data_IF_629836897387
#
_entry.id   IF_629836897387
#
_cell.length_a   1.000
_cell.length_b   1.000
_cell.length_c   1.000
_cell.angle_alpha   90.00
_cell.angle_beta   90.00
_cell.angle_gamma   90.00
#
_symmetry.space_group_name_H-M   'P 1'
#
loop_
_entity.id
_entity.type
_entity.pdbx_description
1 polymer ?
#
# COMPACT_ATOMS: atom_id res chain seq x y z
N UNK A 1 2.07 14.26 7.63
CA UNK A 1 1.02 13.31 7.73
C UNK A 1 -0.27 13.78 7.92
N UNK A 2 -0.75 13.83 8.95
CA UNK A 2 -2.22 14.18 9.43
C UNK A 2 -2.77 15.18 8.29
N UNK A 3 -1.88 16.13 8.23
CA UNK A 3 -3.02 17.59 7.21
C UNK A 3 -2.87 16.75 5.79
N UNK A 4 -1.97 15.91 5.02
CA UNK A 4 -2.34 15.17 4.00
C UNK A 4 -3.16 14.37 4.15
N UNK A 5 -3.49 13.34 4.87
CA UNK A 5 -4.07 12.46 5.12
C UNK A 5 -6.10 13.64 5.01
N UNK A 6 -5.89 14.62 5.81
CA UNK A 6 -7.18 15.73 6.18
C UNK A 6 -7.38 15.93 4.44
N UNK A 7 -6.55 16.43 3.50
CA UNK A 7 -6.43 16.88 1.89
C UNK A 7 -6.79 16.01 1.33
N UNK A 8 -6.40 14.53 1.23
CA UNK A 8 -6.95 13.89 0.60
C UNK A 8 -8.21 13.14 0.51
N UNK A 9 -8.63 13.23 2.05
CA UNK A 9 -10.04 13.00 2.81
C UNK A 9 -11.35 14.08 1.85
N UNK A 10 -10.62 15.02 1.96
CA UNK A 10 -11.38 16.46 1.97
C UNK A 10 -11.70 16.66 -0.21
N UNK A 11 -10.58 15.50 -0.97
CA UNK A 11 -10.65 15.76 -1.96
C UNK A 11 -11.72 14.36 -2.33
N UNK A 12 -11.53 13.45 -1.67
CA UNK A 12 -12.44 12.30 -1.72
C UNK A 12 -11.30 11.27 -2.29
N UNK A 13 -10.16 11.15 -2.06
CA UNK A 13 -9.15 10.33 -2.47
C UNK A 13 -8.47 9.59 -1.06
N UNK A 14 -8.01 8.65 -1.19
CA UNK A 14 -7.06 7.87 -0.76
C UNK A 14 -5.44 8.08 -0.14
N UNK A 15 -4.88 8.14 0.92
CA UNK A 15 -3.52 7.79 0.98
C UNK A 15 -3.04 6.91 1.40
N UNK A 16 -1.90 6.87 0.35
CA UNK A 16 -0.62 5.83 0.71
C UNK A 16 0.34 6.63 1.41
N UNK A 17 1.24 5.87 2.42
CA UNK A 17 2.13 6.23 3.42
C UNK A 17 3.35 5.50 2.57
N UNK A 18 4.00 6.04 1.74
CA UNK A 18 5.05 4.88 1.52
C UNK A 18 6.48 5.16 2.37
N UNK A 19 7.43 4.38 1.57
CA UNK A 19 9.03 3.62 2.70
C UNK A 19 8.56 3.31 4.47
N UNK A 20 7.40 3.00 4.68
CA UNK A 20 7.45 2.18 5.34
C UNK A 20 8.55 1.08 6.11
N UNK A 21 8.90 1.12 6.98
CA UNK A 21 10.64 -0.19 6.97
C UNK A 21 10.19 -0.95 8.72
N UNK A 22 9.70 -0.35 9.58
CA UNK A 22 9.14 -0.88 10.87
C UNK A 22 8.06 -1.06 11.09
N UNK A 23 7.61 -1.92 12.26
CA UNK A 23 6.12 -1.83 12.59
C UNK A 23 6.33 -0.68 14.01
N UNK A 24 7.22 -0.01 14.63
CA UNK A 24 6.86 1.43 14.87
C UNK A 24 6.69 2.51 13.85
N UNK A 25 6.98 2.76 12.77
CA UNK A 25 6.32 3.40 11.74
C UNK A 25 5.26 3.22 11.62
N UNK A 26 4.66 1.96 11.01
CA UNK A 26 3.84 1.02 10.97
C UNK A 26 2.17 1.58 11.95
N UNK A 27 2.52 1.49 13.41
CA UNK A 27 2.11 1.81 14.05
C UNK A 27 1.66 3.03 14.60
N UNK A 28 2.65 4.28 14.20
CA UNK A 28 2.43 5.73 14.14
C UNK A 28 1.32 6.04 12.64
N UNK A 29 1.80 5.61 12.06
CA UNK A 29 1.01 5.71 10.67
C UNK A 29 -0.83 5.11 10.81
N UNK A 30 -0.50 3.90 11.12
CA UNK A 30 -2.49 3.87 11.22
C UNK A 30 -2.90 4.42 12.09
N UNK A 31 -2.53 5.40 13.32
CA UNK A 31 -3.02 6.25 14.26
C UNK A 31 -2.99 7.77 14.06
N UNK A 32 -2.55 8.38 12.61
CA UNK A 32 -2.80 9.20 11.50
C UNK A 32 -3.61 9.10 10.67
N UNK A 33 -4.83 8.03 10.61
CA UNK A 33 -5.10 7.66 9.44
C UNK A 33 -4.97 7.58 8.31
N UNK A 34 -4.15 6.95 7.80
CA UNK A 34 -3.70 6.49 6.06
C UNK A 34 -4.74 5.62 6.09
N UNK A 35 -4.94 5.28 4.82
CA UNK A 35 -5.60 4.62 3.96
C UNK A 35 -5.06 2.64 3.59
N UNK A 36 -3.59 3.61 3.20
CA UNK A 36 -2.22 2.17 3.18
C UNK A 36 -0.91 2.42 3.30
N UNK A 37 -0.58 1.57 3.83
CA UNK A 37 1.35 1.46 3.98
C UNK A 37 1.82 0.58 2.63
N UNK A 38 3.23 1.32 2.47
CA UNK A 38 4.41 0.65 1.32
C UNK A 38 5.54 0.66 1.93
N UNK A 39 5.98 -0.36 2.06
CA UNK A 39 7.57 0.04 2.64
C UNK A 39 8.03 -1.79 2.88
N UNK A 40 9.36 -1.58 3.18
CA UNK A 40 10.14 -2.93 3.47
C UNK A 40 9.94 -3.61 4.81
N UNK A 41 9.28 -2.78 5.78
CA UNK A 41 8.76 -3.44 7.16
C UNK A 41 7.41 -4.07 6.39
N UNK A 42 6.54 -3.70 5.47
CA UNK A 42 5.11 -4.76 4.92
C UNK A 42 6.08 -5.43 4.58
N UNK A 43 6.21 -5.56 3.05
CA UNK A 43 7.15 -6.67 2.18
C UNK A 43 7.96 -6.17 1.26
N UNK A 44 8.87 -6.94 1.02
CA UNK A 44 9.65 -6.45 -0.26
C UNK A 44 9.29 -6.49 -1.75
N UNK A 45 9.67 -5.67 -2.63
CA UNK A 45 9.47 -5.66 -3.68
C UNK A 45 9.54 -6.71 -4.42
N UNK A 46 9.06 -7.99 -4.95
CA UNK A 46 8.83 -9.20 -5.57
C UNK A 46 8.31 -8.85 -6.74
N UNK A 47 9.49 -10.18 -7.99
CA UNK A 47 8.40 -10.32 -9.31
C UNK A 47 6.97 -10.55 -9.60
N UNK A 48 6.32 -9.88 -10.47
CA UNK A 48 5.13 -9.83 -11.02
C UNK A 48 4.48 -11.67 -10.91
N UNK A 49 5.36 -12.47 -11.55
CA UNK A 49 5.38 -13.74 -11.46
C UNK A 49 5.02 -14.52 -9.99
N UNK A 50 6.03 -14.10 -9.28
CA UNK A 50 6.21 -15.02 -7.57
C UNK A 50 4.60 -14.30 -7.22
N UNK A 51 3.95 -13.06 -7.32
CA UNK A 51 2.93 -12.51 -6.46
C UNK A 51 1.76 -13.06 -7.34
N UNK A 52 1.67 -13.40 -8.77
CA UNK A 52 0.57 -13.98 -9.24
C UNK A 52 0.33 -15.42 -8.86
N UNK A 53 1.63 -16.36 -8.33
CA UNK A 53 1.67 -17.76 -7.70
C UNK A 53 1.22 -17.44 -6.27
N UNK A 54 1.36 -16.40 -5.24
CA UNK A 54 0.21 -16.10 -4.77
C UNK A 54 -0.94 -16.13 -4.46
N UNK A 55 -1.18 -15.19 -5.53
CA UNK A 55 -2.70 -15.20 -6.03
C UNK A 55 -3.47 -15.64 -6.95
N UNK A 56 -3.53 -16.71 -7.18
CA UNK A 56 -4.03 -17.37 -8.53
C UNK A 56 -4.94 -16.49 -9.57
N UNK A 57 -5.99 -15.96 -8.64
CA UNK A 57 -6.86 -14.99 -9.16
C UNK A 57 -6.08 -13.69 -9.73
N UNK A 58 -4.93 -13.29 -9.58
CA UNK A 58 -4.81 -11.92 -10.19
C UNK A 58 -3.72 -12.47 -11.71
N UNK A 59 -3.35 -13.35 -11.49
CA UNK A 59 -2.84 -13.67 -12.68
C UNK A 59 -3.87 -13.88 -14.24
N UNK A 60 -5.25 -14.09 -13.91
CA UNK A 60 -6.18 -13.85 -15.03
C UNK A 60 -6.49 -12.09 -15.10
N UNK A 61 -6.34 -11.18 -14.12
CA UNK A 61 -7.04 -9.95 -14.50
C UNK A 61 -5.48 -9.06 -14.98
N UNK A 62 -4.23 -9.41 -15.04
CA UNK A 62 -2.81 -8.96 -15.32
C UNK A 62 -2.91 -9.32 -17.04
N UNK A 63 -3.04 -10.46 -17.15
CA UNK A 63 -3.68 -10.77 -18.93
C UNK A 63 -4.35 -10.28 -19.77
N UNK A 64 -5.22 -9.64 -18.96
CA UNK A 64 -5.56 -9.25 -19.80
C UNK A 64 -6.27 -7.45 -19.78
N UNK A 65 -4.92 -6.85 -18.85
CA UNK A 65 -4.59 -5.34 -19.18
C UNK A 65 -3.68 -4.81 -20.67
N UNK A 66 -3.82 -5.21 -21.12
CA UNK A 66 -3.56 -4.87 -22.39
C UNK A 66 -4.12 -3.44 -22.98
#
# INVERSE_FOLDING_TARGET
MRSITNIAESMGKQAIAEFVENDTIKNILEGLGVDYIQGYGVAKPESLELLTVQRPGLAHKISQAR
#
